data_IF_606157807366
#
_entry.id   IF_606157807366
#
_cell.length_a   1.000
_cell.length_b   1.000
_cell.length_c   1.000
_cell.angle_alpha   90.00
_cell.angle_beta   90.00
_cell.angle_gamma   90.00
#
_symmetry.space_group_name_H-M   'P 1'
#
loop_
_entity.id
_entity.type
_entity.pdbx_description
1 polymer ?
#
# COMPACT_ATOMS: atom_id res chain seq x y z
N UNK A 1 -2.81 -16.13 3.10
CA UNK A 1 -3.25 -15.55 2.17
C UNK A 1 -3.86 -14.29 1.31
N UNK A 2 -3.83 -13.87 0.06
CA UNK A 2 -4.33 -12.83 -0.41
C UNK A 2 -5.71 -12.96 -1.18
N UNK A 3 -6.56 -11.69 -0.06
CA UNK A 3 -8.17 -11.77 -0.84
C UNK A 3 -8.19 -10.13 -1.09
N UNK A 4 -9.13 -9.73 -1.83
CA UNK A 4 -9.93 -8.68 -2.22
C UNK A 4 -11.56 -8.76 -2.08
N UNK A 5 -11.49 -7.07 -1.67
CA UNK A 5 -13.30 -7.35 -1.96
C UNK A 5 -13.61 -5.67 -2.65
N UNK A 6 -14.71 -5.55 -3.03
CA UNK A 6 -15.41 -3.98 -3.81
C UNK A 6 -16.21 -3.92 -2.65
N UNK A 7 -15.61 -2.27 -1.84
CA UNK A 7 -17.03 -2.44 -1.24
C UNK A 7 -18.00 -0.69 -1.35
N UNK A 8 -19.11 -0.43 -1.14
CA UNK A 8 -19.42 1.16 -1.10
C UNK A 8 -20.03 1.49 0.30
N UNK A 9 -19.99 0.63 1.29
CA UNK A 9 -19.94 0.63 2.54
C UNK A 9 -19.93 2.21 3.17
N UNK A 10 -20.96 3.19 3.62
CA UNK A 10 -20.69 4.56 3.75
C UNK A 10 -20.25 4.99 4.76
N UNK A 11 -19.77 4.27 5.45
CA UNK A 11 -18.66 4.60 6.60
C UNK A 11 -17.28 4.08 6.17
N UNK A 12 -16.89 3.25 5.52
CA UNK A 12 -15.72 3.72 4.29
C UNK A 12 -15.80 4.44 3.23
N UNK A 13 -16.61 4.98 2.51
CA UNK A 13 -16.48 5.66 1.51
C UNK A 13 -16.23 7.33 2.29
N UNK A 14 -17.17 7.48 3.39
CA UNK A 14 -16.66 8.91 4.15
C UNK A 14 -15.80 8.65 4.93
N UNK A 15 -14.63 7.45 5.34
CA UNK A 15 -13.51 7.78 5.85
C UNK A 15 -11.88 8.23 4.56
N UNK A 16 -12.46 7.16 3.52
CA UNK A 16 -11.81 7.42 2.05
C UNK A 16 -11.65 8.84 1.84
N UNK A 17 -12.69 9.85 1.81
CA UNK A 17 -13.49 11.20 1.47
C UNK A 17 -12.84 11.91 2.42
N UNK A 18 -12.42 11.88 3.77
CA UNK A 18 -11.75 12.54 4.60
C UNK A 18 -10.46 12.08 4.23
N UNK A 19 -9.69 11.18 4.24
CA UNK A 19 -8.31 11.09 3.55
C UNK A 19 -7.91 11.67 2.92
N UNK A 20 -8.52 11.62 1.75
CA UNK A 20 -8.08 12.31 0.71
C UNK A 20 -8.54 13.40 0.64
N UNK A 21 -9.31 14.34 1.00
CA UNK A 21 -9.12 15.91 1.14
C UNK A 21 -8.02 16.48 2.18
N UNK A 22 -7.72 15.35 3.08
CA UNK A 22 -6.77 16.65 4.44
C UNK A 22 -5.60 16.53 3.31
N UNK A 23 -5.10 15.28 2.51
CA UNK A 23 -4.08 15.07 1.53
C UNK A 23 -4.14 16.23 0.22
N UNK A 24 -5.26 16.31 -0.15
CA UNK A 24 -5.67 17.30 -1.30
C UNK A 24 -7.43 17.83 -1.40
N UNK A 25 -6.52 19.02 -0.70
CA UNK A 25 -8.28 20.34 -0.26
C UNK A 25 -8.35 20.67 -1.45
N UNK A 26 -7.96 20.53 -2.27
CA UNK A 26 -8.14 21.45 -3.52
C UNK A 26 -9.76 20.28 -4.22
N UNK A 27 -9.71 19.18 -3.72
CA UNK A 27 -10.61 18.35 -4.40
C UNK A 27 -11.98 18.34 -3.83
N UNK A 28 -12.62 19.25 -3.32
CA UNK A 28 -13.57 19.71 -2.43
C UNK A 28 -15.27 18.76 -3.12
N UNK A 29 -14.87 19.05 -4.45
CA UNK A 29 -16.08 17.89 -5.24
C UNK A 29 -15.93 16.42 -4.63
N UNK A 30 -14.80 16.06 -4.50
CA UNK A 30 -14.40 14.46 -5.14
C UNK A 30 -15.50 13.87 -3.47
N UNK A 31 -16.05 12.97 -4.38
CA UNK A 31 -17.17 11.95 -3.50
C UNK A 31 -17.22 10.58 -3.90
N UNK A 32 -16.21 9.56 -3.24
CA UNK A 32 -15.92 8.19 -3.55
C UNK A 32 -17.02 7.44 -3.61
N UNK A 33 -16.86 6.79 -4.36
CA UNK A 33 -18.58 5.69 -4.96
C UNK A 33 -18.52 4.39 -4.86
N UNK A 34 -16.57 3.62 -5.05
CA UNK A 34 -16.70 2.38 -4.73
C UNK A 34 -15.10 2.56 -4.07
N UNK A 35 -14.92 1.40 -3.54
CA UNK A 35 -13.22 1.12 -2.96
C UNK A 35 -12.87 -0.22 -3.02
N UNK A 36 -12.05 -0.85 -3.82
CA UNK A 36 -11.63 -2.21 -3.79
C UNK A 36 -10.10 -2.29 -2.42
N UNK A 37 -10.57 -3.24 -1.69
CA UNK A 37 -9.70 -3.12 -1.00
C UNK A 37 -8.89 -4.58 -1.02
N UNK A 38 -7.17 -4.54 -0.93
CA UNK A 38 -6.49 -5.63 -1.47
C UNK A 38 -6.43 -6.26 -0.38
N UNK A 39 -6.05 -7.34 0.40
CA UNK A 39 -5.11 -7.90 1.73
C UNK A 39 -4.56 -9.05 1.31
N UNK A 40 -3.44 -8.60 1.90
CA UNK A 40 -2.15 -9.76 2.19
C UNK A 40 -1.90 -9.78 3.09
N UNK A 41 -2.56 -11.30 4.01
CA UNK A 41 -2.84 -11.28 4.84
C UNK A 41 -1.51 -12.38 5.73
N UNK A 42 -0.74 -12.64 6.60
CA UNK A 42 0.24 -13.30 6.72
C UNK A 42 0.79 -13.93 5.81
N UNK A 43 1.34 -13.21 4.68
CA UNK A 43 1.85 -13.52 3.46
C UNK A 43 3.44 -13.88 3.92
N UNK A 44 3.84 -15.52 3.92
CA UNK A 44 5.12 -16.06 4.05
C UNK A 44 5.93 -15.77 3.22
N UNK A 45 7.42 -15.59 3.35
CA UNK A 45 8.67 -15.60 2.83
C UNK A 45 8.42 -17.00 1.59
N UNK A 46 8.69 -16.97 0.16
CA UNK A 46 8.90 -17.95 -0.37
C UNK A 46 9.74 -18.52 0.08
N UNK A 47 9.85 -19.88 -0.24
CA UNK A 47 10.92 -21.86 -0.18
C UNK A 47 11.57 -21.67 1.30
N UNK A 48 10.41 -21.14 2.22
CA UNK A 48 10.46 -21.17 3.55
C UNK A 48 11.83 -21.64 4.31
N UNK A 49 12.85 -21.07 3.67
CA UNK A 49 14.71 -21.06 4.30
C UNK A 49 14.24 -20.85 5.42
N UNK A 50 15.49 -21.35 6.50
CA UNK A 50 15.12 -21.60 7.95
C UNK A 50 15.12 -20.28 8.66
N UNK A 51 16.05 -19.43 8.04
CA UNK A 51 16.19 -17.68 8.26
C UNK A 51 14.88 -17.21 8.36
N UNK A 52 14.07 -17.48 8.00
CA UNK A 52 12.84 -16.87 7.34
C UNK A 52 11.64 -17.39 7.89
N UNK A 53 11.85 -18.25 8.55
CA UNK A 53 10.16 -19.16 9.01
C UNK A 53 9.91 -18.42 9.71
N UNK A 54 8.30 -19.10 9.96
CA UNK A 54 7.77 -18.29 10.42
C UNK A 54 7.37 -16.54 10.22
N UNK A 55 8.43 -16.07 9.80
CA UNK A 55 8.33 -14.82 8.88
C UNK A 55 7.18 -14.11 7.86
N UNK A 56 6.33 -13.35 8.31
CA UNK A 56 5.26 -13.05 7.69
C UNK A 56 4.55 -11.50 7.44
N UNK A 57 4.46 -11.23 5.81
CA UNK A 57 4.09 -9.53 5.90
C UNK A 57 2.73 -9.84 6.39
N UNK A 58 2.01 -8.43 6.57
CA UNK A 58 0.88 -8.32 6.43
C UNK A 58 0.63 -6.62 6.18
N UNK A 59 -0.14 -6.39 5.03
CA UNK A 59 -0.51 -5.26 4.59
C UNK A 59 -1.90 -5.06 3.76
N UNK A 60 -2.14 -3.84 3.09
CA UNK A 60 -3.47 -3.11 2.69
C UNK A 60 -2.96 -2.44 1.24
N UNK A 61 -3.91 -2.75 0.12
CA UNK A 61 -3.91 -1.38 -0.95
C UNK A 61 -5.80 -1.27 -1.21
N UNK A 62 -5.88 -0.09 -0.96
CA UNK A 62 -7.53 0.81 -1.07
C UNK A 62 -7.21 1.36 -2.32
N UNK A 63 -8.13 0.74 -3.31
CA UNK A 63 -8.01 1.77 -4.41
C UNK A 63 -9.30 2.54 -4.21
N UNK A 64 -9.47 3.91 -4.79
CA UNK A 64 -10.64 4.86 -4.02
C UNK A 64 -10.79 5.43 -5.39
N UNK A 65 -12.06 5.42 -5.92
CA UNK A 65 -12.71 6.22 -6.63
C UNK A 65 -14.13 6.35 -6.98
N UNK A 66 -14.29 7.81 -7.71
CA UNK A 66 -15.73 8.17 -7.95
C UNK A 66 -16.44 8.13 -9.00
N UNK A 67 -15.60 7.45 -10.18
CA UNK A 67 -15.25 7.21 -11.58
C UNK A 67 -14.67 8.06 -12.28
N UNK A 68 -14.05 9.45 -11.86
CA UNK A 68 -13.71 10.29 -12.68
C UNK A 68 -12.27 10.12 -12.48
N UNK A 69 -11.98 10.37 -10.87
CA UNK A 69 -10.68 10.48 -10.33
C UNK A 69 -10.27 9.41 -9.19
N UNK A 70 -9.16 8.45 -9.05
CA UNK A 70 -8.48 7.53 -8.73
C UNK A 70 -7.53 7.59 -7.83
N UNK A 71 -7.34 7.23 -6.44
CA UNK A 71 -6.48 7.20 -5.76
C UNK A 71 -6.26 6.16 -4.98
N UNK A 72 -4.61 5.87 -4.56
CA UNK A 72 -4.72 4.41 -3.27
C UNK A 72 -4.02 4.69 -2.16
N UNK A 73 -5.11 3.93 -1.34
CA UNK A 73 -3.85 4.15 0.13
C UNK A 73 -3.19 2.93 0.14
N UNK A 74 -1.82 2.70 0.61
CA UNK A 74 -1.26 1.33 1.36
C UNK A 74 -1.40 2.21 3.01
N UNK A 75 -1.36 0.52 2.94
CA UNK A 75 -1.18 0.27 4.67
C UNK A 75 -0.83 -0.73 5.09
N UNK A 76 0.52 -0.30 5.70
CA UNK A 76 1.49 -0.84 6.56
C UNK A 76 1.31 -0.67 8.01
N UNK A 77 0.80 -1.66 8.79
CA UNK A 77 0.84 -1.39 9.94
C UNK A 77 2.56 -1.71 10.57
N UNK A 78 2.15 -1.65 12.01
CA UNK A 78 3.45 -1.93 12.52
C UNK A 78 3.87 -3.13 13.07
N UNK A 79 4.71 -3.41 13.25
CA UNK A 79 5.58 -4.88 13.27
C UNK A 79 4.94 -6.11 12.29
N UNK A 80 4.62 -5.59 10.85
CA UNK A 80 3.72 -6.67 9.87
C UNK A 80 4.33 -6.48 8.71
N UNK A 81 5.72 -6.14 8.80
CA UNK A 81 6.50 -6.26 7.71
C UNK A 81 7.89 -7.07 8.01
N UNK A 82 8.29 -8.59 8.14
CA UNK A 82 8.90 -8.96 8.92
C UNK A 82 10.20 -9.82 7.66
N UNK A 83 10.02 -9.76 6.40
CA UNK A 83 10.89 -9.97 5.61
C UNK A 83 10.62 -9.09 4.29
N UNK A 84 11.94 -8.85 3.63
CA UNK A 84 12.24 -8.07 2.16
C UNK A 84 12.84 -8.60 1.02
N UNK A 85 13.24 -9.17 1.47
CA UNK A 85 14.02 -10.21 0.25
C UNK A 85 13.77 -11.30 -0.22
N UNK A 86 14.14 -11.93 -0.89
CA UNK A 86 14.03 -13.31 -1.65
C UNK A 86 14.93 -14.11 -1.57
N UNK A 87 14.51 -15.57 -1.78
CA UNK A 87 15.88 -16.34 -1.61
C UNK A 87 16.74 -16.31 -2.65
N UNK A 88 16.51 -16.15 -4.03
CA UNK A 88 17.35 -16.28 -5.11
C UNK A 88 17.61 -15.08 -5.42
N UNK A 89 17.81 -13.76 -4.43
CA UNK A 89 19.10 -12.53 -4.30
C UNK A 89 18.68 -12.24 -2.99
N UNK A 90 19.28 -12.18 -1.66
CA UNK A 90 19.30 -11.94 -0.82
C UNK A 90 19.91 -10.16 -0.31
N UNK A 91 20.80 -9.48 -1.30
CA UNK A 91 20.78 -8.14 -1.98
C UNK A 91 19.63 -7.42 -2.60
N UNK A 92 18.43 -7.78 -3.10
CA UNK A 92 17.20 -7.56 -3.27
C UNK A 92 16.13 -7.61 -3.43
N UNK A 93 16.54 -5.94 -2.27
CA UNK A 93 14.93 -5.46 -1.07
C UNK A 93 14.00 -5.57 -2.00
N UNK A 94 12.78 -5.65 -1.27
CA UNK A 94 11.64 -4.98 -2.03
C UNK A 94 11.43 -3.78 -2.45
N UNK A 95 10.37 -3.52 -3.39
CA UNK A 95 9.84 -2.05 -3.87
C UNK A 95 8.47 -2.13 -3.89
N UNK A 96 8.31 -0.81 -2.94
CA UNK A 96 6.92 -0.62 -2.60
C UNK A 96 6.33 0.63 -3.84
N UNK A 97 5.09 1.27 -4.30
CA UNK A 97 4.52 1.91 -5.05
C UNK A 97 3.74 1.35 -6.09
N UNK A 98 3.77 2.29 -7.45
CA UNK A 98 2.73 1.82 -8.27
C UNK A 98 3.41 2.19 -10.18
N UNK A 99 3.12 1.92 -10.86
CA UNK A 99 3.52 1.84 -12.49
C UNK A 99 2.30 1.56 -13.23
N UNK A 100 2.58 2.39 -14.03
CA UNK A 100 1.38 2.87 -14.90
C UNK A 100 0.95 1.86 -16.32
N UNK A 101 2.45 1.05 -16.06
CA UNK A 101 2.93 0.24 -17.51
C UNK A 101 3.12 0.76 -18.80
N UNK A 102 3.20 1.45 -18.82
CA UNK A 102 3.82 2.65 -20.05
C UNK A 102 5.54 2.55 -20.30
N UNK A 103 6.26 2.63 -18.70
CA UNK A 103 7.42 2.60 -18.55
C UNK A 103 8.02 3.96 -18.22
N UNK A 104 7.06 4.67 -18.07
CA UNK A 104 7.48 6.22 -18.17
C UNK A 104 7.06 6.59 -16.69
N UNK A 105 6.24 6.42 -16.42
CA UNK A 105 5.39 6.81 -15.29
C UNK A 105 5.36 5.96 -14.42
N UNK A 106 5.82 5.79 -12.86
CA UNK A 106 5.82 5.09 -11.57
C UNK A 106 6.24 5.88 -10.87
N UNK A 107 5.98 5.37 -9.25
CA UNK A 107 6.03 5.93 -8.07
C UNK A 107 6.51 5.09 -7.18
N UNK A 108 7.33 5.31 -6.44
CA UNK A 108 8.05 4.46 -5.42
C UNK A 108 8.56 5.09 -4.00
N UNK A 109 7.70 4.53 -3.75
CA UNK A 109 8.19 4.40 -2.03
C UNK A 109 9.50 4.81 -1.64
N UNK A 110 9.84 5.72 -0.65
CA UNK A 110 11.01 5.92 -0.22
C UNK A 110 11.90 4.85 0.95
N UNK A 111 12.82 4.34 0.39
CA UNK A 111 13.73 2.94 1.08
C UNK A 111 13.44 2.03 0.23
N UNK A 112 12.54 1.96 -0.91
CA UNK A 112 12.44 0.98 -1.92
C UNK A 112 13.69 0.55 -2.51
N UNK A 113 14.08 -1.07 -2.22
CA UNK A 113 15.00 -1.97 -3.09
C UNK A 113 16.32 -1.24 -2.53
N UNK A 114 16.05 -0.94 -0.73
CA UNK A 114 17.21 -0.78 0.19
C UNK A 114 16.92 -1.57 1.35
N UNK A 115 17.91 -1.94 2.38
CA UNK A 115 17.53 -2.41 3.38
C UNK A 115 16.39 -1.62 4.64
N UNK A 116 15.88 -0.35 3.72
CA UNK A 116 15.12 0.66 4.56
C UNK A 116 13.66 0.23 4.37
N UNK A 117 13.11 -0.22 3.49
CA UNK A 117 12.21 -0.60 3.21
C UNK A 117 11.45 -0.89 4.02
N UNK A 118 12.11 -1.95 4.87
CA UNK A 118 11.17 -2.20 6.44
C UNK A 118 10.43 -1.55 7.10
N UNK A 119 11.20 0.32 7.39
CA UNK A 119 10.52 1.11 7.62
C UNK A 119 9.58 1.89 7.35
N UNK A 120 8.89 1.05 6.16
CA UNK A 120 7.72 1.52 5.36
C UNK A 120 6.55 1.32 6.52
N UNK A 121 6.53 1.07 7.57
CA UNK A 121 5.77 0.85 8.35
C UNK A 121 5.91 2.11 9.44
N UNK A 122 6.90 3.43 9.41
CA UNK A 122 6.96 3.70 10.75
C UNK A 122 7.08 5.21 9.93
N UNK A 123 7.22 5.29 8.24
CA UNK A 123 7.34 6.49 7.64
C UNK A 123 6.35 6.38 6.91
N UNK A 124 5.83 7.64 5.84
CA UNK A 124 4.86 8.05 5.36
C UNK A 124 4.83 9.30 4.61
N UNK A 125 4.19 9.28 3.43
CA UNK A 125 3.76 10.61 2.80
C UNK A 125 2.90 11.91 3.23
N UNK A 126 2.14 11.59 3.97
CA UNK A 126 0.99 12.14 4.73
C UNK A 126 1.27 12.39 6.15
N UNK A 127 1.88 12.21 6.67
CA UNK A 127 2.63 12.35 8.17
C UNK A 127 1.32 11.46 9.30
N UNK A 128 1.08 10.19 8.24
CA UNK A 128 0.55 9.07 9.10
C UNK A 128 1.54 7.84 8.99
N UNK A 129 2.38 7.17 10.29
CA UNK A 129 3.06 6.46 9.92
C UNK A 129 2.44 4.63 9.32
N UNK A 130 3.24 4.10 8.25
CA UNK A 130 3.06 3.32 7.80
C UNK A 130 1.80 3.46 6.65
N UNK A 131 1.02 4.64 6.33
CA UNK A 131 0.30 5.28 5.73
C UNK A 131 0.45 5.74 4.38
N UNK A 132 0.05 5.60 2.99
CA UNK A 132 0.68 6.09 1.75
C UNK A 132 -0.40 6.25 1.62
N UNK A 133 -0.89 7.60 0.58
CA UNK A 133 -1.41 8.11 -0.23
C UNK A 133 -1.22 8.83 -1.74
N UNK A 134 -1.47 8.36 -3.08
CA UNK A 134 -1.56 8.56 -4.11
C UNK A 134 -2.88 9.02 -4.92
N UNK A 135 -2.60 9.99 -5.57
CA UNK A 135 -3.49 10.04 -6.76
C UNK A 135 -3.09 9.30 -8.09
N UNK A 136 -3.79 8.23 -8.59
CA UNK A 136 -3.40 7.37 -9.83
C UNK A 136 -4.04 7.40 -10.85
N UNK A 137 -5.20 8.41 -11.29
CA UNK A 137 -5.94 8.11 -12.67
C UNK A 137 -5.00 8.63 -13.36
#
# INVERSE_FOLDING_TARGET
>A
EIRYRQTDDPALLSQARADVREVYPTFTAFNPTRLLIATWDQVAHFDSVVAFSGLTNTFQCVLITDSSLSFVIFLYADDLIQWSVGTANLSAHAQAGFNAGDGIRFTTIEGSRTEAIVNIETTSNIGVPGKYLFRVD
#
